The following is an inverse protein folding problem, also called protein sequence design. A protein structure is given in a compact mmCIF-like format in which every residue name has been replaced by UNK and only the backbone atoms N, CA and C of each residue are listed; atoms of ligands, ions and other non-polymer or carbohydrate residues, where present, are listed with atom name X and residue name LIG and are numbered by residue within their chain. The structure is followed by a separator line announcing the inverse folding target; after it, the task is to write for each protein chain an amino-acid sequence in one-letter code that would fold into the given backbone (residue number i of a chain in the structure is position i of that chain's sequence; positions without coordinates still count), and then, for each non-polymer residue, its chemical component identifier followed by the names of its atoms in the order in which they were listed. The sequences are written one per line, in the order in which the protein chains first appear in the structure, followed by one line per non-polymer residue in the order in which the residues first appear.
data_IF_276569349644
#
_entry.id   IF_276569349644
#
_cell.length_a   1.000
_cell.length_b   1.000
_cell.length_c   1.000
_cell.angle_alpha   90.00
_cell.angle_beta   90.00
_cell.angle_gamma   90.00
#
_symmetry.space_group_name_H-M   'P 1'
#
loop_
_entity.id
_entity.type
_entity.pdbx_description
1 polymer ?
#
# COMPACT_ATOMS: atom_id res chain seq x y z
N UNK A 1 14.40 7.47 3.92
CA UNK A 1 13.36 7.18 4.13
C UNK A 1 12.81 5.86 3.93
N UNK A 2 11.99 5.55 4.20
CA UNK A 2 10.88 4.19 4.52
C UNK A 2 9.07 4.46 3.07
N UNK A 3 9.55 3.28 2.50
CA UNK A 3 8.85 2.97 1.30
C UNK A 3 7.59 2.06 1.87
N UNK A 4 6.57 2.64 2.55
CA UNK A 4 5.35 2.09 2.59
C UNK A 4 4.57 1.35 1.41
N UNK A 5 4.31 0.24 1.29
CA UNK A 5 3.64 0.15 -0.31
C UNK A 5 2.26 0.02 0.27
N UNK A 6 0.88 0.16 -0.68
CA UNK A 6 -0.36 0.46 -0.41
C UNK A 6 -1.06 -0.16 -1.60
N UNK A 7 -1.28 -1.52 -1.46
CA UNK A 7 -2.36 -2.32 -2.42
C UNK A 7 -4.41 -2.14 -2.10
N UNK A 8 -4.43 -1.04 -3.08
CA UNK A 8 -5.84 -1.56 -2.94
C UNK A 8 -7.02 -1.67 -4.33
N UNK A 9 -8.19 -0.76 -4.56
CA UNK A 9 -8.88 -1.32 -5.51
C UNK A 9 -9.34 0.56 -5.75
N UNK A 10 -8.56 0.82 -6.72
CA UNK A 10 -8.35 2.43 -6.99
C UNK A 10 -9.29 2.73 -8.23
N UNK A 11 -9.83 2.02 -9.27
CA UNK A 11 -10.64 1.36 -10.57
C UNK A 11 -11.62 0.56 -10.10
N UNK A 12 -12.95 1.03 -11.00
CA UNK A 12 -13.47 0.01 -11.11
C UNK A 12 -14.87 0.49 -10.36
N UNK A 13 -15.70 -0.59 -10.06
CA UNK A 13 -17.11 -0.63 -9.29
C UNK A 13 -17.13 0.06 -7.58
N UNK A 14 -15.69 -0.69 -6.78
CA UNK A 14 -15.43 -0.48 -5.94
C UNK A 14 -14.40 0.54 -5.33
N UNK A 15 -14.06 1.36 -6.16
CA UNK A 15 -12.74 2.00 -5.94
C UNK A 15 -13.09 3.31 -4.46
N UNK A 16 -14.16 3.32 -3.88
CA UNK A 16 -14.26 4.02 -2.83
C UNK A 16 -14.16 3.60 -2.02
N UNK A 17 -13.84 2.02 -1.81
CA UNK A 17 -13.32 1.41 -0.46
C UNK A 17 -11.91 1.29 -0.75
N UNK A 18 -11.18 1.60 -1.79
CA UNK A 18 -9.42 1.83 -1.84
C UNK A 18 -9.13 3.12 -1.78
N UNK A 19 -10.09 4.21 -2.00
CA UNK A 19 -9.69 5.65 -1.94
C UNK A 19 -9.77 5.54 -0.32
N UNK A 20 -10.94 5.59 0.75
CA UNK A 20 -11.46 5.44 1.61
C UNK A 20 -9.27 4.62 2.66
N UNK A 21 -9.40 3.77 1.77
CA UNK A 21 -8.04 3.00 2.35
C UNK A 21 -6.78 3.93 1.96
N UNK A 22 -6.67 4.58 1.17
CA UNK A 22 -5.64 5.36 0.40
C UNK A 22 -5.67 6.95 1.50
N UNK A 23 -6.43 7.69 1.21
CA UNK A 23 -6.90 8.81 2.47
C UNK A 23 -6.39 8.39 3.55
N UNK A 24 -7.07 7.11 4.00
CA UNK A 24 -5.98 6.89 5.20
C UNK A 24 -4.66 6.20 5.90
N UNK A 25 -4.27 5.53 4.87
CA UNK A 25 -2.66 5.55 4.90
C UNK A 25 -2.06 6.84 4.09
N UNK A 26 -2.64 7.72 3.79
CA UNK A 26 -1.56 8.46 4.00
C UNK A 26 -1.60 9.59 5.33
N UNK A 27 -2.77 9.74 5.29
CA UNK A 27 -3.48 10.87 7.02
C UNK A 27 -2.47 9.98 8.22
N UNK A 28 -2.04 8.92 8.07
CA UNK A 28 -1.67 8.12 9.03
C UNK A 28 -0.23 8.48 8.65
N UNK A 29 0.83 8.42 7.74
CA UNK A 29 2.02 8.54 7.15
C UNK A 29 2.19 10.19 7.60
N UNK A 30 1.10 10.72 6.85
CA UNK A 30 1.70 12.38 7.37
C UNK A 30 1.47 13.15 8.11
N UNK A 31 0.89 12.21 9.51
CA UNK A 31 1.23 12.68 11.08
C UNK A 31 2.18 12.01 11.90
N UNK A 32 3.14 10.43 10.78
CA UNK A 32 4.07 10.06 11.60
C UNK A 32 5.28 10.52 11.36
N UNK A 33 5.37 11.04 9.85
CA UNK A 33 6.67 11.28 9.17
C UNK A 33 6.89 12.69 9.74
N UNK A 34 8.55 12.92 9.94
CA UNK A 34 9.48 11.44 10.17
C UNK A 34 9.45 11.10 11.25
N UNK A 35 9.50 9.69 10.95
CA UNK A 35 9.60 8.66 12.22
C UNK A 35 11.11 8.33 12.61
N UNK A 36 11.54 8.43 14.16
CA UNK A 36 12.81 8.14 14.60
C UNK A 36 12.71 6.95 15.15
N UNK A 37 13.67 6.81 14.30
CA UNK A 37 14.51 5.01 15.26
C UNK A 37 15.92 5.09 15.03
N UNK A 38 16.37 4.19 15.73
CA UNK A 38 17.66 4.26 16.52
C UNK A 38 18.46 5.50 16.28
N UNK A 39 17.74 6.61 16.57
CA UNK A 39 18.83 7.79 16.23
C UNK A 39 18.50 8.53 15.28
N UNK A 40 17.88 7.82 14.24
CA UNK A 40 17.89 8.63 12.84
C UNK A 40 16.68 9.03 12.77
N UNK A 41 16.25 10.05 11.94
CA UNK A 41 14.72 10.36 11.48
C UNK A 41 14.92 10.26 9.81
N UNK A 42 13.60 9.56 9.71
CA UNK A 42 13.04 8.70 7.92
C UNK A 42 12.19 9.65 8.15
N UNK A 43 12.00 9.89 7.00
CA UNK A 43 10.93 10.17 5.72
C UNK A 43 10.01 9.25 5.32
N UNK A 44 8.36 9.09 5.89
CA UNK A 44 7.86 8.10 5.31
C UNK A 44 7.49 8.20 3.68
N UNK A 45 7.40 7.30 3.08
CA UNK A 45 7.01 7.41 1.79
C UNK A 45 5.98 6.61 1.49
N UNK A 46 4.62 6.76 1.02
CA UNK A 46 3.67 5.84 0.59
C UNK A 46 3.57 5.74 -1.05
N UNK A 47 3.79 4.81 -1.58
CA UNK A 47 3.63 4.33 -2.88
C UNK A 47 2.51 3.25 -3.02
N UNK A 48 1.62 3.42 -3.75
CA UNK A 48 0.42 3.30 -4.30
C UNK A 48 0.48 2.60 -5.10
N UNK A 49 -0.49 1.35 -5.67
CA UNK A 49 -0.76 0.47 -6.98
C UNK A 49 -2.43 0.20 -7.12
N UNK A 50 -2.89 0.02 -7.72
CA UNK A 50 -4.06 -0.31 -7.94
C UNK A 50 -4.20 -2.23 -8.65
N UNK A 51 -5.04 -2.48 -7.65
CA UNK A 51 -5.00 -4.10 -8.03
C UNK A 51 -6.48 -4.02 -8.77
N UNK A 52 -6.94 -3.04 -8.96
CA UNK A 52 -8.70 -3.70 -9.60
C UNK A 52 -9.67 -4.45 -8.80
N UNK A 53 -9.25 -4.56 -7.71
CA UNK A 53 -9.71 -5.71 -7.31
C UNK A 53 -9.97 -6.96 -7.78
N UNK A 54 -8.77 -6.81 -8.35
CA UNK A 54 -8.83 -8.22 -9.23
C UNK A 54 -7.54 -9.09 -8.33
N UNK A 55 -7.96 -10.66 -8.60
CA UNK A 55 -6.34 -11.33 -8.40
C UNK A 55 -5.49 -11.29 -8.85
N UNK A 56 -5.51 -11.52 -9.86
CA UNK A 56 -4.27 -11.23 -10.79
C UNK A 56 -3.30 -10.44 -10.67
N UNK A 57 -4.24 -8.96 -11.08
CA UNK A 57 -3.71 -8.08 -10.80
C UNK A 57 -2.87 -7.85 -9.12
N UNK A 58 -3.33 -8.27 -8.53
CA UNK A 58 -3.33 -8.33 -6.71
C UNK A 58 -1.90 -8.79 -6.98
N UNK A 59 -1.72 -9.93 -7.40
CA UNK A 59 -0.64 -10.67 -7.58
C UNK A 59 0.84 -10.22 -8.65
N UNK A 60 0.29 -9.61 -9.27
CA UNK A 60 1.16 -8.95 -10.04
C UNK A 60 1.66 -7.78 -9.12
N UNK A 61 1.41 -6.62 -8.89
CA UNK A 61 0.89 -5.86 -7.67
C UNK A 61 2.28 -6.43 -6.66
N UNK A 62 1.59 -7.21 -5.88
CA UNK A 62 2.77 -7.67 -4.96
C UNK A 62 4.13 -8.02 -5.70
N UNK A 63 4.33 -8.56 -6.43
CA UNK A 63 5.52 -8.69 -6.99
C UNK A 63 6.42 -7.67 -7.34
N UNK A 64 5.38 -6.68 -8.23
CA UNK A 64 6.01 -5.18 -8.21
C UNK A 64 6.62 -4.92 -7.23
N UNK A 65 5.80 -4.89 -6.19
CA UNK A 65 6.01 -3.65 -4.55
C UNK A 65 7.60 -4.63 -4.11
N UNK A 66 7.61 -5.50 -3.90
CA UNK A 66 8.52 -6.65 -3.77
C UNK A 66 10.04 -6.00 -4.62
N UNK A 67 9.50 -5.94 -5.72
CA UNK A 67 10.72 -5.38 -6.73
C UNK A 67 11.01 -3.78 -6.41
N UNK A 68 9.98 -3.00 -6.20
CA UNK A 68 10.80 -1.41 -5.60
C UNK A 68 10.99 -1.67 -4.07
N UNK A 69 11.49 -2.73 -3.83
CA UNK A 69 12.19 -2.74 -1.99
C UNK A 69 11.57 -1.78 -1.30
N UNK A 70 9.82 -1.74 -1.26
CA UNK A 70 8.74 -1.36 -0.11
C UNK A 70 9.27 -2.20 0.92
N UNK A 71 9.12 -1.42 2.24
CA UNK A 71 9.52 -2.35 3.81
C UNK A 71 8.06 -3.26 3.98
N UNK A 72 7.66 -2.72 3.25
CA UNK A 72 6.23 -3.48 4.05
C UNK A 72 4.89 -2.90 3.00
N UNK A 73 3.70 -3.94 2.95
CA UNK A 73 2.35 -3.27 1.82
C UNK A 73 1.57 -3.40 3.16
N UNK A 74 0.68 -2.66 3.03
CA UNK A 74 -0.98 -2.11 3.48
C UNK A 74 -2.00 -3.14 2.81
N UNK A 75 -2.24 -3.96 3.00
CA UNK A 75 -3.42 -4.23 1.47
C UNK A 75 -3.70 -5.71 1.61
N UNK A 76 -4.64 -6.55 0.70
CA UNK A 76 -5.01 -5.60 -0.49
C UNK A 76 -6.69 -5.23 0.33
N UNK A 77 -7.85 -4.65 -0.33
CA UNK A 77 -8.89 -3.88 0.25
C UNK A 77 -9.96 -5.29 0.40
N UNK A 78 -9.67 -6.32 -0.53
CA UNK A 78 -10.41 -7.83 -0.20
C UNK A 78 -9.70 -8.87 -0.03
N UNK A 79 -10.37 -9.90 0.35
CA UNK A 79 -9.50 -11.40 1.09
C UNK A 79 -9.34 -11.91 0.12
N UNK A 80 -10.23 -11.75 -1.31
CA UNK A 80 -9.40 -12.29 -2.49
C UNK A 80 -8.02 -12.21 -3.09
N UNK A 81 -8.07 -10.98 -3.28
CA UNK A 81 -6.68 -10.20 -3.43
C UNK A 81 -5.60 -10.07 -2.44
N UNK A 82 -6.05 -10.08 -1.30
CA UNK A 82 -5.13 -10.55 -0.10
C UNK A 82 -4.60 -12.02 -0.33
N UNK A 83 -5.57 -12.65 -0.42
CA UNK A 83 -4.64 -13.98 -0.23
C UNK A 83 -3.90 -14.52 -1.57
N UNK A 84 -3.89 -13.59 -2.74
CA UNK A 84 -2.58 -14.10 -3.72
C UNK A 84 -1.43 -13.10 -3.74
N UNK A 85 -1.61 -12.21 -3.05
CA UNK A 85 -0.43 -11.15 -2.60
C UNK A 85 0.08 -11.69 -1.67
N UNK A 86 0.26 -12.79 -1.04
CA UNK A 86 1.78 -13.42 0.08
C UNK A 86 2.03 -14.66 -0.82
#
# INVERSE_FOLDING_TARGET
MIKIGNQAVLSGEYRSFGEEQLVSVKLAASKLSPVRIGGFDYEIEVVTKDDEGNPEKAFLVAQEMASEEVACVIGSTFDGTTKVSI
#
